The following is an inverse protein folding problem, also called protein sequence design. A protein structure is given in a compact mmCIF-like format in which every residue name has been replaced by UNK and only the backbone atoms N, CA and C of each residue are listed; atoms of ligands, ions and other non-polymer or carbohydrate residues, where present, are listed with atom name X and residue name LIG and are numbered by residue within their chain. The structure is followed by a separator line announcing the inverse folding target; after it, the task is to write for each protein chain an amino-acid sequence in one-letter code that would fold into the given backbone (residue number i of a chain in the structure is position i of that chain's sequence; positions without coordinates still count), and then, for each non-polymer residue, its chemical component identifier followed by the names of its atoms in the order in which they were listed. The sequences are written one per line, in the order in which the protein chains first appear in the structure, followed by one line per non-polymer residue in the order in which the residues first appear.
data_IF_800847552087
#
_entry.id   IF_800847552087
#
_cell.length_a   1.000
_cell.length_b   1.000
_cell.length_c   1.000
_cell.angle_alpha   90.00
_cell.angle_beta   90.00
_cell.angle_gamma   90.00
#
_symmetry.space_group_name_H-M   'P 1'
#
loop_
_entity.id
_entity.type
_entity.pdbx_description
1 polymer ?
#
# COMPACT_ATOMS: atom_id res chain seq x y z
N UNK A 1 -7.70 -10.59 2.57
CA UNK A 1 -6.03 -11.00 2.48
C UNK A 1 -5.92 -12.32 3.62
N UNK A 2 -4.47 -12.94 3.49
CA UNK A 2 -4.67 -14.18 4.34
C UNK A 2 -3.73 -13.75 5.46
N UNK A 3 -3.92 -14.57 6.89
CA UNK A 3 -3.33 -13.64 8.15
C UNK A 3 -1.46 -14.15 7.49
N UNK A 4 -1.24 -15.02 6.82
CA UNK A 4 0.83 -15.28 6.61
C UNK A 4 1.00 -13.91 5.56
N UNK A 5 0.06 -13.69 5.00
CA UNK A 5 0.21 -12.27 4.10
C UNK A 5 0.22 -10.96 4.63
N UNK A 6 -0.85 -10.57 5.19
CA UNK A 6 -0.84 -9.99 6.32
C UNK A 6 0.31 -9.55 7.51
N UNK A 7 0.90 -10.63 8.27
CA UNK A 7 2.09 -10.55 8.54
C UNK A 7 3.46 -10.41 7.88
N UNK A 8 3.46 -11.07 6.74
CA UNK A 8 4.80 -10.85 5.81
C UNK A 8 4.73 -9.45 5.57
N UNK A 9 3.61 -8.55 4.40
CA UNK A 9 3.77 -7.28 4.41
C UNK A 9 4.45 -6.32 5.45
N UNK A 10 3.66 -6.78 6.94
CA UNK A 10 3.93 -5.57 7.74
C UNK A 10 5.30 -5.67 8.69
N UNK A 11 5.74 -6.72 8.07
CA UNK A 11 7.26 -7.32 8.66
C UNK A 11 8.10 -6.76 7.87
N UNK A 12 7.92 -6.75 6.46
CA UNK A 12 8.36 -6.06 5.53
C UNK A 12 8.43 -4.97 5.01
N UNK A 13 7.48 -4.58 5.58
CA UNK A 13 6.98 -2.66 5.26
C UNK A 13 8.22 -1.77 5.46
N UNK A 14 8.82 -2.00 6.84
CA UNK A 14 9.58 -1.07 7.60
C UNK A 14 10.94 -0.75 6.93
N UNK A 15 11.20 -2.14 5.65
CA UNK A 15 12.62 -1.85 5.08
C UNK A 15 12.39 -1.20 3.78
N UNK A 16 11.55 -1.10 3.38
CA UNK A 16 11.25 -0.56 1.95
C UNK A 16 9.49 0.52 2.02
N UNK A 17 9.26 0.87 3.34
CA UNK A 17 8.01 1.83 2.87
C UNK A 17 8.37 3.41 2.80
N UNK A 18 9.96 3.65 2.29
CA UNK A 18 10.34 5.04 1.68
C UNK A 18 10.62 4.58 0.58
N UNK A 19 10.56 3.91 -0.37
CA UNK A 19 11.27 3.23 -1.72
C UNK A 19 10.18 3.63 -2.65
N UNK A 20 8.89 4.34 -2.06
CA UNK A 20 7.44 4.86 -2.80
C UNK A 20 6.96 5.24 -2.50
N UNK A 21 6.11 6.26 -3.11
CA UNK A 21 4.91 7.35 -2.79
C UNK A 21 3.52 6.56 -2.75
N UNK A 22 2.52 6.11 -1.46
CA UNK A 22 1.99 5.54 -1.85
C UNK A 22 0.41 5.70 -2.51
N UNK A 23 0.35 7.64 -2.55
CA UNK A 23 -0.30 7.59 -3.68
C UNK A 23 -0.15 7.38 -5.35
N UNK A 24 1.19 7.25 -5.51
CA UNK A 24 1.60 6.73 -7.10
C UNK A 24 1.36 5.33 -7.00
N UNK A 25 0.53 4.43 -6.18
CA UNK A 25 0.70 3.19 -6.04
C UNK A 25 -1.33 3.30 -6.71
N UNK A 26 -1.96 3.95 -5.74
CA UNK A 26 -3.33 4.46 -5.56
C UNK A 26 -4.15 3.61 -7.43
N UNK A 27 -3.24 4.13 -8.45
CA UNK A 27 -3.82 4.08 -9.82
C UNK A 27 -3.98 2.25 -9.97
N UNK A 28 -3.45 1.95 -9.05
CA UNK A 28 -3.01 0.23 -9.42
C UNK A 28 -4.25 -0.28 -8.36
N UNK A 29 -4.25 0.20 -7.45
CA UNK A 29 -5.22 -0.81 -6.42
C UNK A 29 -6.91 -0.30 -6.18
N UNK A 30 -7.22 -1.14 -7.58
CA UNK A 30 -8.60 -1.10 -7.90
C UNK A 30 -9.85 -1.75 -6.99
N UNK A 31 -8.73 -2.11 -5.48
CA UNK A 31 -9.81 -2.67 -4.92
C UNK A 31 -10.51 -1.95 -3.55
N UNK A 32 -9.48 -0.50 -3.76
CA UNK A 32 -9.69 0.70 -2.88
C UNK A 32 -10.97 1.52 -2.99
N UNK A 33 -11.44 2.20 -2.18
CA UNK A 33 -12.53 2.61 -2.31
C UNK A 33 -11.91 4.15 -2.50
N UNK A 34 -13.04 4.82 -2.90
CA UNK A 34 -12.50 6.71 -3.36
C UNK A 34 -12.31 7.13 -1.74
N UNK A 35 -13.01 6.95 -1.16
CA UNK A 35 -12.47 7.52 0.75
C UNK A 35 -11.48 6.52 0.91
N UNK A 36 -10.86 5.82 0.88
CA UNK A 36 -9.53 5.15 0.93
C UNK A 36 -8.91 5.49 0.37
N UNK A 37 -9.09 5.63 -0.81
CA UNK A 37 -7.78 6.77 -1.63
C UNK A 37 -7.65 8.03 -1.06
N UNK A 38 -8.65 8.89 -0.79
CA UNK A 38 -8.81 10.01 -0.21
C UNK A 38 -7.85 10.51 1.41
N UNK A 39 -8.26 9.51 1.80
CA UNK A 39 -7.46 9.14 3.64
C UNK A 39 -6.23 8.82 3.19
N UNK A 40 -5.72 8.07 1.89
CA UNK A 40 -3.78 8.25 2.00
C UNK A 40 -3.36 9.15 1.49
N UNK A 41 -4.57 10.06 0.18
CA UNK A 41 -3.42 11.27 0.29
C UNK A 41 -3.57 12.19 1.17
N UNK A 42 -4.53 12.22 1.89
CA UNK A 42 -4.60 12.96 2.51
C UNK A 42 -3.51 12.49 4.61
N UNK A 43 -3.31 11.00 4.26
CA UNK A 43 -2.00 11.32 5.61
C UNK A 43 -0.68 11.20 4.88
N UNK A 44 -0.82 11.21 3.54
CA UNK A 44 0.15 11.34 2.73
C UNK A 44 0.81 13.59 2.72
N UNK A 45 -0.19 14.11 2.19
CA UNK A 45 -0.16 15.57 2.35
C UNK A 45 0.21 15.71 3.85
N UNK A 46 -0.88 15.54 4.74
CA UNK A 46 -0.42 16.08 6.16
C UNK A 46 0.68 15.49 7.22
N UNK A 47 0.96 14.28 6.94
CA UNK A 47 1.44 13.65 7.96
C UNK A 47 3.27 13.05 7.29
N UNK A 48 3.08 13.14 6.03
CA UNK A 48 3.97 12.03 5.15
C UNK A 48 3.48 10.73 4.71
N UNK A 49 5.04 10.30 3.65
CA UNK A 49 4.60 9.06 3.00
C UNK A 49 4.64 8.19 3.76
N UNK A 50 5.71 7.59 5.23
CA UNK A 50 5.78 7.08 6.38
C UNK A 50 4.22 6.59 7.02
N UNK A 51 3.33 7.53 7.02
CA UNK A 51 1.90 7.35 7.62
C UNK A 51 0.79 7.09 6.47
N UNK A 52 0.83 7.66 5.60
CA UNK A 52 0.22 7.49 4.28
C UNK A 52 0.35 5.69 3.79
N UNK A 53 1.83 5.42 4.09
CA UNK A 53 2.22 3.83 3.61
C UNK A 53 1.54 2.71 4.67
N UNK A 54 1.44 2.98 5.85
CA UNK A 54 0.66 2.02 7.21
C UNK A 54 -0.34 2.13 6.62
N UNK A 55 -1.49 3.41 6.55
CA UNK A 55 -2.86 4.15 6.17
C UNK A 55 -3.40 2.55 5.04
N UNK A 56 -2.73 3.06 3.93
CA UNK A 56 -2.52 2.18 2.69
C UNK A 56 -2.81 0.50 2.57
N UNK A 57 -1.50 0.03 3.78
CA UNK A 57 -1.40 -1.23 3.68
C UNK A 57 -2.55 -1.94 4.84
N UNK A 58 -3.17 -0.72 6.11
CA UNK A 58 -4.34 -0.81 6.81
C UNK A 58 -5.77 -1.21 5.86
N UNK A 59 -5.54 -0.13 4.90
CA UNK A 59 -7.12 -0.69 3.84
C UNK A 59 -6.58 -1.50 3.12
N UNK A 60 -5.61 -2.25 2.45
CA UNK A 60 -5.65 -3.19 1.79
C UNK A 60 -5.57 -4.74 2.62
N UNK A 61 -5.52 -4.60 3.89
CA UNK A 61 -5.98 -5.86 4.71
C UNK A 61 -7.33 -5.94 4.51
N UNK A 62 -7.98 -5.20 4.90
CA UNK A 62 -9.26 -5.03 4.57
C UNK A 62 -10.03 -5.50 3.37
N UNK A 63 -9.32 -5.44 2.02
CA UNK A 63 -10.53 -5.70 1.54
C UNK A 63 -9.84 -7.26 0.04
N UNK A 64 -10.36 -7.49 -0.19
CA UNK A 64 -10.54 -8.82 -0.97
C UNK A 64 -8.73 -8.27 -1.82
N UNK A 65 -8.30 -9.42 -2.26
CA UNK A 65 -7.33 -9.68 -3.26
C UNK A 65 -6.24 -8.08 -3.25
N UNK A 66 -6.44 -7.81 -2.04
CA UNK A 66 -5.40 -6.69 -1.72
C UNK A 66 -3.65 -6.43 -1.59
N UNK A 67 -3.58 -7.65 -1.32
CA UNK A 67 -2.20 -8.46 -1.37
C UNK A 67 -1.50 -8.49 -2.79
N UNK A 68 -2.58 -9.29 -3.48
CA UNK A 68 -1.91 -8.97 -5.18
C UNK A 68 -1.81 -7.94 -5.88
N UNK A 69 -3.29 -7.30 -5.27
CA UNK A 69 -2.95 -5.88 -5.76
C UNK A 69 -1.65 -4.65 -5.72
N UNK A 70 -1.22 -4.95 -4.52
CA UNK A 70 0.14 -4.35 -4.10
C UNK A 70 0.98 -5.16 -4.54
N UNK A 71 1.24 -6.28 -4.84
CA UNK A 71 2.26 -6.37 -5.56
C UNK A 71 2.28 -5.97 -6.82
N UNK A 72 1.06 -6.44 -7.59
CA UNK A 72 1.01 -6.08 -9.04
C UNK A 72 1.78 -4.26 -9.22
N UNK A 73 1.46 -3.38 -8.36
CA UNK A 73 1.04 -1.74 -8.06
C UNK A 73 2.66 -1.72 -7.96
N UNK A 74 3.67 -2.22 -7.47
CA UNK A 74 4.52 -2.46 -6.93
C UNK A 74 5.89 -2.75 -7.84
N UNK A 75 4.95 -3.82 -8.07
CA UNK A 75 5.98 -4.62 -10.03
C UNK A 75 5.62 -3.26 -10.80
N UNK A 76 4.43 -2.52 -10.94
CA UNK A 76 4.55 -1.91 -12.45
C UNK A 76 5.55 -0.42 -11.67
N UNK A 77 5.16 0.01 -11.12
CA UNK A 77 6.25 1.16 -10.51
C UNK A 77 7.83 0.89 -10.52
N UNK A 78 8.32 -0.26 -11.05
CA UNK A 78 9.56 -0.83 -11.12
C UNK A 78 10.45 -1.31 -9.67
N UNK A 79 9.02 -1.37 -9.14
CA UNK A 79 9.94 -1.70 -7.42
C UNK A 79 10.12 -3.04 -7.78
N UNK A 80 10.51 -3.53 -8.14
CA UNK A 80 10.56 -5.53 -8.38
C UNK A 80 11.22 -6.06 -7.16
N UNK A 81 12.41 -5.18 -6.83
CA UNK A 81 13.34 -5.55 -5.27
C UNK A 81 12.14 -6.04 -3.73
N UNK A 82 11.12 -5.38 -4.44
CA UNK A 82 10.12 -5.05 -3.16
C UNK A 82 9.10 -6.66 -3.24
N UNK A 83 8.38 -6.72 -4.20
CA UNK A 83 7.62 -7.74 -4.60
C UNK A 83 8.40 -9.43 -4.56
#
# INVERSE_FOLDING_TARGET
MQPKQRELITKRLQYFQHDFRPTELLPHLTCLTGADSEQVECDENNKGATRATWTLIDKLKRRKNGFEQFVLAVRCEGLGHIA
#
